data_IF_990597708146
#
_entry.id   IF_990597708146
#
_cell.length_a   1.000
_cell.length_b   1.000
_cell.length_c   1.000
_cell.angle_alpha   90.00
_cell.angle_beta   90.00
_cell.angle_gamma   90.00
#
_symmetry.space_group_name_H-M   'P 1'
#
loop_
_entity.id
_entity.type
_entity.pdbx_description
1 polymer ?
2 polymer ?
#
loop_
_entity_poly.entity_id
_entity_poly.type
_entity_poly.pdbx_seq_one_letter_code
_entity_poly.pdbx_strand_id
1 'polydeoxyribonucleotide' '(DA)(DC)' ?
#
# COMPACT_ATOMS: atom_id res chain seq x y z
N UNK C 1 3.44 -17.73 18.60
CA UNK C 1 4.35 -18.06 17.45
C UNK C 1 4.41 -16.93 16.41
N UNK C 2 3.24 -16.44 15.93
CA UNK C 2 3.07 -15.37 14.93
C UNK C 2 3.93 -14.08 14.94
N UNK C 3 3.57 -13.10 15.77
CA UNK C 3 4.30 -11.82 15.80
C UNK C 3 5.42 -11.62 16.84
N UNK C 4 6.05 -10.45 16.81
CA UNK C 4 7.16 -10.15 17.70
C UNK C 4 7.47 -8.67 17.63
N UNK C 5 7.53 -8.00 18.78
CA UNK C 5 7.82 -6.58 18.78
C UNK C 5 9.32 -6.34 18.92
N UNK C 6 9.91 -6.04 17.75
CA UNK C 6 11.34 -5.81 17.58
C UNK C 6 11.89 -4.39 17.69
N UNK C 7 12.97 -4.26 18.46
CA UNK C 7 13.62 -2.97 18.62
C UNK C 7 14.68 -2.87 17.52
N UNK C 8 14.76 -1.72 16.87
CA UNK C 8 15.76 -1.49 15.83
C UNK C 8 16.60 -0.23 16.08
N UNK C 9 17.87 -0.25 15.64
CA UNK C 9 18.82 0.86 15.80
C UNK C 9 18.56 1.99 14.80
N UNK C 10 17.29 2.19 14.45
CA UNK C 10 16.90 3.23 13.50
C UNK C 10 17.73 4.52 13.55
N UNK C 11 17.78 5.26 12.44
CA UNK C 11 18.50 6.53 12.26
C UNK C 11 18.04 7.59 13.28
N UNK C 12 18.90 8.58 13.52
CA UNK C 12 18.61 9.64 14.49
C UNK C 12 17.14 10.02 14.71
N UNK C 13 16.53 10.83 13.83
CA UNK C 13 15.14 11.09 14.20
C UNK C 13 14.15 10.18 13.48
N UNK C 14 13.54 9.29 14.25
CA UNK C 14 12.55 8.35 13.73
C UNK C 14 11.28 9.17 13.54
N UNK C 15 10.92 9.37 12.28
CA UNK C 15 9.76 10.16 11.95
C UNK C 15 8.77 9.30 11.14
N UNK C 16 7.54 9.79 11.03
CA UNK C 16 6.49 9.11 10.28
C UNK C 16 6.14 9.94 9.04
N UNK C 17 6.37 9.36 7.87
CA UNK C 17 6.12 10.06 6.62
C UNK C 17 4.64 10.09 6.22
N UNK C 18 4.20 11.27 5.78
CA UNK C 18 2.83 11.55 5.39
C UNK C 18 2.90 12.32 4.08
N UNK C 19 2.00 12.01 3.15
CA UNK C 19 1.98 12.68 1.86
C UNK C 19 1.26 14.01 1.94
N UNK C 20 1.72 15.00 1.18
CA UNK C 20 1.06 16.30 1.19
C UNK C 20 0.13 16.42 -0.01
N UNK C 21 -1.18 16.51 0.24
CA UNK C 21 -2.11 16.64 -0.89
C UNK C 21 -1.74 17.84 -1.78
N UNK C 22 -2.32 17.89 -2.96
CA UNK C 22 -2.03 18.97 -3.88
C UNK C 22 -2.50 20.32 -3.35
N UNK C 23 -1.59 21.30 -3.35
CA UNK C 23 -1.95 22.63 -2.87
C UNK C 23 -1.75 22.87 -1.39
N UNK C 24 -1.43 21.81 -0.66
CA UNK C 24 -1.20 21.88 0.79
C UNK C 24 0.29 22.13 1.05
N UNK C 25 0.59 23.18 1.79
CA UNK C 25 1.98 23.48 2.05
C UNK C 25 2.33 23.70 3.53
N UNK C 26 3.46 23.13 3.93
CA UNK C 26 3.94 23.21 5.33
C UNK C 26 5.46 23.28 5.44
N UNK C 27 5.93 24.06 6.41
CA UNK C 27 7.37 24.22 6.67
C UNK C 27 7.78 23.59 7.99
N UNK C 28 9.08 23.39 8.13
CA UNK C 28 9.63 22.81 9.35
C UNK C 28 9.17 23.56 10.60
N UNK C 29 8.82 22.82 11.64
CA UNK C 29 8.39 23.45 12.87
C UNK C 29 6.91 23.74 12.96
N UNK C 30 6.12 23.20 12.05
CA UNK C 30 4.69 23.46 12.09
C UNK C 30 3.87 22.24 12.48
N UNK C 31 2.80 22.44 13.22
CA UNK C 31 1.98 21.31 13.65
C UNK C 31 1.05 20.91 12.53
N UNK C 32 0.69 19.63 12.50
CA UNK C 32 -0.18 19.11 11.45
C UNK C 32 -1.06 18.00 11.99
N UNK C 33 -2.27 17.88 11.47
CA UNK C 33 -3.18 16.84 11.91
C UNK C 33 -2.92 15.65 10.99
N UNK C 34 -2.63 14.48 11.54
CA UNK C 34 -2.33 13.35 10.69
C UNK C 34 -3.02 12.03 11.10
N UNK C 35 -3.31 11.16 10.15
CA UNK C 35 -3.96 9.92 10.59
C UNK C 35 -2.99 9.10 11.46
N UNK C 36 -3.52 8.09 12.16
CA UNK C 36 -2.72 7.23 13.03
C UNK C 36 -3.62 6.06 13.41
N UNK C 37 -3.22 4.85 13.05
CA UNK C 37 -4.06 3.71 13.35
C UNK C 37 -5.13 3.63 12.28
N UNK C 38 -5.84 2.51 12.24
CA UNK C 38 -6.87 2.30 11.25
C UNK C 38 -7.97 3.34 11.26
N UNK C 39 -7.95 4.31 12.18
CA UNK C 39 -9.01 5.32 12.13
C UNK C 39 -8.94 6.57 13.03
N UNK C 40 -7.92 6.67 13.89
CA UNK C 40 -7.77 7.84 14.78
C UNK C 40 -6.87 8.95 14.20
N UNK C 41 -7.12 10.20 14.61
CA UNK C 41 -6.30 11.37 14.19
C UNK C 41 -5.35 11.75 15.35
N UNK C 42 -4.37 12.60 15.07
CA UNK C 42 -3.41 13.05 16.09
C UNK C 42 -2.60 14.27 15.65
N UNK C 43 -2.04 15.00 16.62
CA UNK C 43 -1.26 16.18 16.32
C UNK C 43 0.22 15.86 16.33
N UNK C 44 0.94 16.37 15.34
CA UNK C 44 2.36 16.14 15.27
C UNK C 44 3.04 17.36 14.76
N UNK C 45 4.38 17.34 14.74
CA UNK C 45 5.14 18.48 14.25
C UNK C 45 6.07 18.09 13.12
N UNK C 46 5.93 18.80 12.01
CA UNK C 46 6.77 18.53 10.85
C UNK C 46 8.20 18.87 11.22
N UNK C 47 9.10 17.93 10.97
CA UNK C 47 10.51 18.10 11.25
C UNK C 47 11.24 18.56 10.02
N UNK C 48 10.79 18.03 8.89
CA UNK C 48 11.37 18.34 7.59
C UNK C 48 10.46 17.91 6.44
N UNK C 49 10.75 18.44 5.27
CA UNK C 49 9.98 18.12 4.10
C UNK C 49 10.95 17.81 2.96
N UNK C 50 10.90 16.57 2.47
CA UNK C 50 11.78 16.17 1.38
C UNK C 50 10.98 15.74 0.15
N UNK C 51 11.69 15.12 -0.79
CA UNK C 51 11.13 14.61 -2.06
C UNK C 51 11.16 13.10 -2.11
N UNK C 52 11.32 12.45 -0.96
CA UNK C 52 11.37 10.98 -0.92
C UNK C 52 11.13 10.34 0.45
N UNK C 53 10.44 9.19 0.43
CA UNK C 53 10.15 8.41 1.64
C UNK C 53 10.63 6.97 1.48
N UNK C 54 10.88 6.29 2.59
CA UNK C 54 11.34 4.90 2.55
C UNK C 54 10.26 4.01 1.97
N UNK C 55 9.10 4.60 1.73
CA UNK C 55 7.97 3.87 1.20
C UNK C 55 7.42 4.58 -0.02
N UNK C 56 6.62 3.87 -0.81
CA UNK C 56 6.02 4.44 -2.02
C UNK C 56 5.24 5.72 -1.73
N UNK C 57 5.43 6.74 -2.55
CA UNK C 57 4.73 8.00 -2.37
C UNK C 57 3.23 7.89 -2.51
N UNK C 58 2.70 6.67 -2.53
CA UNK C 58 1.26 6.47 -2.69
C UNK C 58 0.73 5.61 -1.59
N UNK C 59 1.65 4.94 -0.88
CA UNK C 59 1.29 4.08 0.23
C UNK C 59 1.27 4.85 1.54
N UNK C 60 1.66 6.12 1.49
CA UNK C 60 1.67 6.93 2.69
C UNK C 60 0.29 7.54 2.83
N UNK C 61 -0.11 7.85 4.06
CA UNK C 61 -1.40 8.48 4.30
C UNK C 61 -1.17 9.96 4.08
N UNK C 62 -2.24 10.73 3.92
CA UNK C 62 -2.07 12.15 3.65
C UNK C 62 -2.29 12.99 4.89
N UNK C 63 -1.55 14.10 4.96
CA UNK C 63 -1.69 15.06 6.07
C UNK C 63 -3.13 15.55 5.96
N UNK C 64 -3.79 15.73 7.09
CA UNK C 64 -5.18 16.19 7.11
C UNK C 64 -5.34 17.68 7.09
N UNK C 65 -4.60 18.35 7.96
CA UNK C 65 -4.70 19.79 8.06
C UNK C 65 -3.48 20.36 8.74
N UNK C 66 -3.05 21.52 8.27
CA UNK C 66 -1.90 22.16 8.87
C UNK C 66 -2.48 23.14 9.88
N UNK C 67 -1.96 23.11 11.11
CA UNK C 67 -2.45 23.98 12.16
C UNK C 67 -1.65 25.26 12.30
N UNK C 68 -0.49 25.33 11.66
CA UNK C 68 0.35 26.50 11.79
C UNK C 68 0.86 27.08 10.49
N UNK C 69 0.56 28.35 10.24
CA UNK C 69 1.03 29.00 9.03
C UNK C 69 2.54 29.11 9.18
N UNK C 70 2.98 29.50 10.37
CA UNK C 70 4.40 29.66 10.65
C UNK C 70 4.87 28.85 11.84
N UNK C 71 6.17 28.52 11.87
CA UNK C 71 6.79 27.74 12.95
C UNK C 71 6.40 28.23 14.33
N UNK C 72 5.78 27.36 15.11
CA UNK C 72 5.35 27.71 16.47
C UNK C 72 6.61 27.81 17.38
N UNK C 73 7.76 27.50 16.80
CA UNK C 73 9.03 27.54 17.51
C UNK C 73 9.98 28.54 16.83
N UNK C 74 10.75 29.27 17.64
CA UNK C 74 11.72 30.25 17.11
C UNK C 74 12.82 29.52 16.34
N UNK C 75 13.49 30.21 15.42
CA UNK C 75 14.52 29.54 14.66
C UNK C 75 15.66 29.04 15.55
N UNK C 76 15.90 29.72 16.67
CA UNK C 76 16.97 29.33 17.61
C UNK C 76 16.50 28.10 18.39
N UNK C 77 15.37 28.27 19.07
CA UNK C 77 14.71 27.24 19.87
C UNK C 77 14.62 25.93 19.12
N UNK C 78 14.22 26.03 17.86
CA UNK C 78 14.09 24.86 17.02
C UNK C 78 15.48 24.22 16.87
N UNK C 79 16.43 24.94 16.30
CA UNK C 79 17.76 24.40 16.12
C UNK C 79 18.28 23.73 17.37
N UNK C 80 18.04 24.36 18.53
CA UNK C 80 18.50 23.81 19.80
C UNK C 80 17.86 22.47 20.12
N UNK C 81 16.53 22.44 20.13
CA UNK C 81 15.75 21.24 20.41
C UNK C 81 16.18 20.00 19.61
N UNK C 82 16.27 20.15 18.30
CA UNK C 82 16.68 19.06 17.41
C UNK C 82 18.07 18.60 17.85
N UNK C 83 18.92 19.57 18.15
CA UNK C 83 20.25 19.23 18.58
C UNK C 83 20.18 18.47 19.91
N UNK C 84 19.45 19.03 20.87
CA UNK C 84 19.29 18.39 22.19
C UNK C 84 18.79 16.94 22.02
N UNK C 85 17.80 16.75 21.18
CA UNK C 85 17.26 15.42 20.94
C UNK C 85 18.33 14.47 20.41
N UNK C 86 19.15 14.99 19.51
CA UNK C 86 20.20 14.24 18.85
C UNK C 86 21.33 13.87 19.79
N UNK C 87 21.96 14.89 20.35
CA UNK C 87 23.08 14.70 21.23
C UNK C 87 22.85 13.89 22.52
N UNK C 88 21.66 13.99 23.10
CA UNK C 88 21.36 13.28 24.34
C UNK C 88 20.49 12.03 24.10
N UNK C 89 20.25 11.75 22.82
CA UNK C 89 19.49 10.58 22.40
C UNK C 89 18.07 10.49 22.92
N UNK C 90 17.29 11.54 22.68
CA UNK C 90 15.89 11.57 23.08
C UNK C 90 15.06 11.62 21.81
N UNK C 91 13.90 10.94 21.81
CA UNK C 91 13.04 10.94 20.61
C UNK C 91 12.67 12.35 20.28
N UNK C 92 12.87 12.76 19.03
CA UNK C 92 12.58 14.14 18.63
C UNK C 92 11.13 14.53 18.90
N UNK C 93 10.20 13.61 18.64
CA UNK C 93 8.82 13.92 18.92
C UNK C 93 8.59 14.13 20.43
N UNK C 94 9.30 13.34 21.26
CA UNK C 94 9.21 13.43 22.72
C UNK C 94 9.76 14.78 23.22
N UNK C 95 10.87 15.26 22.67
CA UNK C 95 11.40 16.53 23.12
C UNK C 95 10.54 17.66 22.60
N UNK C 96 10.14 17.60 21.34
CA UNK C 96 9.31 18.67 20.80
C UNK C 96 7.98 18.91 21.49
N UNK C 97 7.20 17.87 21.74
CA UNK C 97 5.92 18.12 22.36
C UNK C 97 5.92 18.45 23.84
N UNK C 98 6.96 18.06 24.56
CA UNK C 98 6.99 18.36 25.96
C UNK C 98 7.34 19.80 26.17
N UNK C 99 8.35 20.25 25.44
CA UNK C 99 8.84 21.61 25.55
C UNK C 99 7.83 22.71 25.16
N UNK C 100 7.01 22.43 24.15
CA UNK C 100 6.01 23.37 23.69
C UNK C 100 5.26 24.07 24.83
N UNK C 101 4.72 23.30 25.80
CA UNK C 101 3.99 23.86 26.93
C UNK C 101 4.89 24.67 27.85
N UNK C 102 6.19 24.48 27.73
CA UNK C 102 7.10 25.27 28.55
C UNK C 102 7.31 26.57 27.76
N UNK C 103 8.04 26.48 26.66
CA UNK C 103 8.35 27.66 25.81
C UNK C 103 7.22 28.65 25.60
N UNK C 104 6.01 28.18 25.33
CA UNK C 104 4.90 29.10 25.09
C UNK C 104 4.37 29.70 26.38
N UNK C 105 4.09 28.82 27.31
CA UNK C 105 3.56 29.18 28.59
C UNK C 105 4.66 29.87 29.41
N UNK D 1 6.72 20.28 -1.18
CA UNK D 1 7.24 18.98 -1.67
C UNK D 1 6.36 17.78 -1.31
N UNK D 2 6.78 16.55 -1.69
CA UNK D 2 6.06 15.30 -1.45
C UNK D 2 5.93 14.81 -0.01
N UNK D 3 6.90 14.00 0.42
CA UNK D 3 6.90 13.41 1.76
C UNK D 3 7.09 14.33 2.96
N UNK D 4 6.07 14.41 3.81
CA UNK D 4 6.19 15.21 5.02
C UNK D 4 6.54 14.20 6.10
N UNK D 5 7.73 14.33 6.64
CA UNK D 5 8.19 13.44 7.71
C UNK D 5 7.66 14.06 8.97
N UNK D 6 6.72 13.39 9.60
CA UNK D 6 6.21 13.97 10.81
C UNK D 6 6.56 13.18 12.05
N UNK D 7 6.63 13.90 13.14
CA UNK D 7 6.95 13.35 14.44
C UNK D 7 5.70 13.13 15.29
N UNK D 8 5.59 11.99 15.95
CA UNK D 8 4.42 11.79 16.81
C UNK D 8 4.83 11.11 18.08
N UNK D 9 4.14 11.41 19.20
CA UNK D 9 4.59 10.72 20.41
C UNK D 9 4.09 9.28 20.61
N UNK D 10 4.52 8.40 19.72
CA UNK D 10 4.17 6.99 19.75
C UNK D 10 4.35 6.42 21.17
N UNK D 11 3.72 5.27 21.48
CA UNK D 11 3.83 4.62 22.80
C UNK D 11 5.29 4.31 23.14
N UNK D 12 5.58 4.13 24.42
CA UNK D 12 6.96 3.89 24.87
C UNK D 12 7.91 3.10 23.95
N UNK D 13 7.81 1.75 23.92
CA UNK D 13 8.71 1.01 23.04
C UNK D 13 8.28 0.95 21.57
N UNK D 14 8.84 1.81 20.74
CA UNK D 14 8.51 1.83 19.33
C UNK D 14 9.23 0.63 18.70
N UNK D 15 8.47 -0.39 18.34
CA UNK D 15 9.03 -1.59 17.73
C UNK D 15 8.42 -1.90 16.35
N UNK D 16 9.08 -2.76 15.58
CA UNK D 16 8.53 -3.14 14.28
C UNK D 16 8.20 -4.63 14.30
N UNK D 17 6.95 -4.93 13.94
CA UNK D 17 6.43 -6.30 13.92
C UNK D 17 6.87 -7.10 12.71
N UNK D 18 7.16 -8.37 12.94
CA UNK D 18 7.52 -9.27 11.87
C UNK D 18 6.97 -10.64 12.26
N UNK D 19 6.50 -11.39 11.27
CA UNK D 19 5.93 -12.71 11.53
C UNK D 19 6.99 -13.79 11.69
N UNK D 20 6.69 -14.73 12.57
CA UNK D 20 7.57 -15.86 12.82
C UNK D 20 7.04 -17.04 11.98
N UNK D 21 7.85 -17.51 11.02
CA UNK D 21 7.47 -18.62 10.15
C UNK D 21 7.14 -19.87 10.98
N UNK D 22 6.57 -20.89 10.33
CA UNK D 22 6.25 -22.11 11.06
C UNK D 22 7.51 -22.75 11.63
N UNK D 23 7.41 -23.20 12.88
CA UNK D 23 8.52 -23.87 13.53
C UNK D 23 9.68 -23.00 14.00
N UNK D 24 9.61 -21.70 13.76
CA UNK D 24 10.67 -20.79 14.19
C UNK D 24 10.30 -20.25 15.58
N UNK D 25 11.23 -20.38 16.51
CA UNK D 25 10.98 -19.92 17.87
C UNK D 25 12.06 -18.96 18.37
N UNK D 26 11.62 -17.88 19.02
CA UNK D 26 12.55 -16.91 19.58
C UNK D 26 11.93 -16.28 20.81
N UNK D 27 12.77 -15.96 21.79
CA UNK D 27 12.27 -15.31 22.98
C UNK D 27 12.87 -13.91 23.13
N UNK D 28 12.38 -13.20 24.13
CA UNK D 28 12.81 -11.84 24.43
C UNK D 28 14.32 -11.74 24.68
N UNK D 29 14.97 -10.83 23.98
CA UNK D 29 16.41 -10.65 24.18
C UNK D 29 17.29 -11.36 23.17
N UNK D 30 16.65 -11.91 22.15
CA UNK D 30 17.37 -12.61 21.10
C UNK D 30 17.53 -11.74 19.86
N UNK D 31 18.68 -11.87 19.19
CA UNK D 31 18.95 -11.12 17.97
C UNK D 31 18.28 -11.88 16.83
N UNK D 32 17.79 -11.16 15.83
CA UNK D 32 17.17 -11.81 14.67
C UNK D 32 17.44 -10.98 13.43
N UNK D 33 17.64 -11.65 12.30
CA UNK D 33 17.90 -10.96 11.04
C UNK D 33 16.56 -10.77 10.36
N UNK D 34 16.20 -9.53 10.08
CA UNK D 34 14.91 -9.29 9.44
C UNK D 34 14.98 -8.36 8.24
N UNK D 35 13.89 -8.31 7.45
CA UNK D 35 13.88 -7.45 6.28
C UNK D 35 13.70 -6.01 6.67
N UNK D 36 14.22 -5.12 5.83
CA UNK D 36 14.11 -3.70 6.09
C UNK D 36 14.25 -3.00 4.75
N UNK D 37 13.23 -2.24 4.38
CA UNK D 37 13.27 -1.57 3.11
C UNK D 37 12.97 -2.59 2.01
N UNK D 38 12.80 -2.09 0.80
CA UNK D 38 12.49 -2.91 -0.37
C UNK D 38 13.42 -4.09 -0.63
N UNK D 39 14.58 -4.15 0.01
CA UNK D 39 15.44 -5.31 -0.26
C UNK D 39 16.57 -5.71 0.68
N UNK D 40 17.00 -4.86 1.61
CA UNK D 40 18.09 -5.30 2.47
C UNK D 40 17.68 -5.84 3.84
N UNK D 41 18.59 -6.60 4.44
CA UNK D 41 18.33 -7.18 5.73
C UNK D 41 19.09 -6.43 6.82
N UNK D 42 18.76 -6.75 8.07
CA UNK D 42 19.39 -6.12 9.22
C UNK D 42 19.14 -6.86 10.51
N UNK D 43 20.11 -6.78 11.43
CA UNK D 43 20.01 -7.43 12.71
C UNK D 43 19.13 -6.59 13.65
N UNK D 44 18.24 -7.28 14.37
CA UNK D 44 17.36 -6.61 15.30
C UNK D 44 17.35 -7.39 16.60
N UNK D 45 16.68 -6.84 17.61
CA UNK D 45 16.60 -7.49 18.90
C UNK D 45 15.16 -7.63 19.32
N UNK D 46 14.70 -8.86 19.46
CA UNK D 46 13.32 -9.11 19.86
C UNK D 46 13.03 -8.65 21.29
N UNK D 47 12.12 -7.68 21.40
CA UNK D 47 11.71 -7.09 22.66
C UNK D 47 10.65 -7.90 23.39
N UNK D 48 9.75 -8.48 22.60
CA UNK D 48 8.66 -9.29 23.14
C UNK D 48 8.02 -10.07 21.99
N UNK D 49 7.23 -11.07 22.35
CA UNK D 49 6.55 -11.88 21.35
C UNK D 49 5.08 -11.94 21.77
N UNK D 50 4.19 -11.34 20.98
CA UNK D 50 2.77 -11.35 21.31
C UNK D 50 2.02 -12.16 20.27
N UNK D 51 0.69 -12.13 20.36
CA UNK D 51 -0.15 -12.85 19.40
C UNK D 51 -1.08 -11.82 18.74
N UNK D 52 -0.61 -10.57 18.69
CA UNK D 52 -1.35 -9.46 18.10
C UNK D 52 -0.43 -8.36 17.57
N UNK D 53 -0.72 -7.93 16.34
CA UNK D 53 0.05 -6.89 15.66
C UNK D 53 -0.91 -5.76 15.25
N UNK D 54 -0.42 -4.52 15.33
CA UNK D 54 -1.27 -3.40 14.98
C UNK D 54 -1.69 -3.41 13.50
N UNK D 55 -1.26 -4.43 12.74
CA UNK D 55 -1.68 -4.59 11.35
C UNK D 55 -1.90 -6.08 11.08
N UNK D 56 -2.62 -6.45 10.00
CA UNK D 56 -2.88 -7.85 9.68
C UNK D 56 -1.71 -8.86 9.70
N UNK D 57 -1.99 -10.04 10.27
CA UNK D 57 -1.05 -11.17 10.38
C UNK D 57 -0.52 -11.64 9.02
N UNK D 58 -0.92 -10.97 7.94
CA UNK D 58 -0.48 -11.38 6.58
C UNK D 58 0.37 -10.35 5.83
N UNK D 59 0.26 -9.07 6.14
CA UNK D 59 1.12 -8.14 5.41
C UNK D 59 2.29 -7.62 6.24
N UNK D 60 2.72 -8.47 7.15
CA UNK D 60 3.86 -8.25 8.03
C UNK D 60 4.92 -9.13 7.34
N UNK D 61 6.17 -8.71 7.33
CA UNK D 61 7.18 -9.56 6.70
C UNK D 61 7.65 -10.56 7.76
N UNK D 62 8.36 -11.59 7.35
CA UNK D 62 8.80 -12.62 8.30
C UNK D 62 10.25 -12.53 8.70
N UNK D 63 10.55 -12.93 9.92
CA UNK D 63 11.92 -12.93 10.39
C UNK D 63 12.63 -13.91 9.45
N UNK D 64 13.92 -13.69 9.22
CA UNK D 64 14.68 -14.57 8.34
C UNK D 64 15.40 -15.66 9.12
N UNK D 65 16.00 -15.29 10.25
CA UNK D 65 16.71 -16.28 11.06
C UNK D 65 17.04 -15.75 12.45
N UNK D 66 16.93 -16.63 13.44
CA UNK D 66 17.25 -16.29 14.82
C UNK D 66 18.75 -16.52 14.97
N UNK D 67 19.45 -15.56 15.55
CA UNK D 67 20.88 -15.72 15.74
C UNK D 67 21.25 -16.15 17.16
N UNK D 68 20.26 -16.27 18.04
CA UNK D 68 20.57 -16.69 19.41
C UNK D 68 19.49 -17.59 20.00
N UNK D 69 19.91 -18.72 20.55
CA UNK D 69 18.98 -19.66 21.14
C UNK D 69 18.57 -19.12 22.51
N UNK D 70 19.53 -18.45 23.13
CA UNK D 70 19.34 -17.90 24.45
C UNK D 70 19.60 -16.38 24.44
N UNK D 71 18.87 -15.61 25.28
CA UNK D 71 19.03 -14.16 25.35
C UNK D 71 20.49 -13.73 25.52
N UNK D 72 20.92 -12.84 24.64
CA UNK D 72 22.28 -12.30 24.70
C UNK D 72 22.38 -11.38 25.89
N UNK D 73 21.23 -11.16 26.54
CA UNK D 73 21.13 -10.29 27.70
C UNK D 73 20.78 -11.05 29.00
N UNK D 74 21.40 -10.66 30.12
CA UNK D 74 21.12 -11.24 31.44
C UNK D 74 19.67 -10.87 31.79
N UNK D 75 18.98 -11.72 32.56
CA UNK D 75 17.61 -11.41 32.95
C UNK D 75 17.62 -10.03 33.61
N UNK D 76 18.63 -9.80 34.47
CA UNK D 76 18.76 -8.54 35.20
C UNK D 76 19.09 -7.43 34.20
N UNK D 77 20.18 -7.61 33.47
CA UNK D 77 20.62 -6.63 32.46
C UNK D 77 19.45 -6.20 31.59
N UNK D 78 18.68 -7.15 31.10
CA UNK D 78 17.52 -6.84 30.26
C UNK D 78 16.53 -5.93 31.01
N UNK D 79 16.02 -6.39 32.16
CA UNK D 79 15.05 -5.59 32.92
C UNK D 79 15.55 -4.15 33.10
N UNK D 80 16.83 -4.03 33.46
CA UNK D 80 17.48 -2.76 33.70
C UNK D 80 17.40 -1.86 32.47
N UNK D 81 17.98 -2.34 31.38
CA UNK D 81 18.03 -1.61 30.12
C UNK D 81 16.67 -1.12 29.62
N UNK D 82 15.64 -1.97 29.70
CA UNK D 82 14.33 -1.57 29.21
C UNK D 82 13.84 -0.43 30.09
N UNK D 83 14.19 -0.48 31.38
CA UNK D 83 13.81 0.55 32.34
C UNK D 83 14.47 1.86 31.95
N UNK D 84 15.80 1.84 31.87
CA UNK D 84 16.55 3.03 31.48
C UNK D 84 15.93 3.64 30.24
N UNK D 85 15.72 2.82 29.22
CA UNK D 85 15.11 3.30 28.00
C UNK D 85 13.86 4.13 28.31
N UNK D 86 12.95 3.56 29.09
CA UNK D 86 11.71 4.23 29.46
C UNK D 86 11.88 5.41 30.39
N UNK D 87 12.65 5.21 31.45
CA UNK D 87 12.85 6.27 32.44
C UNK D 87 13.50 7.53 31.91
N UNK D 88 14.58 7.38 31.13
CA UNK D 88 15.29 8.54 30.58
C UNK D 88 14.85 8.93 29.17
N UNK D 89 13.78 8.31 28.67
CA UNK D 89 13.28 8.66 27.34
C UNK D 89 14.31 8.39 26.24
N UNK D 90 14.75 7.16 26.13
CA UNK D 90 15.70 6.84 25.08
C UNK D 90 15.02 5.70 24.30
N UNK D 91 15.17 5.67 22.96
CA UNK D 91 14.51 4.58 22.22
C UNK D 91 15.14 3.20 22.57
N UNK D 92 14.29 2.19 22.75
CA UNK D 92 14.70 0.82 23.11
C UNK D 92 15.79 0.29 22.18
N UNK D 93 15.58 0.52 20.90
CA UNK D 93 16.51 0.07 19.88
C UNK D 93 17.87 0.66 20.12
N UNK D 94 17.91 1.97 20.36
CA UNK D 94 19.15 2.71 20.62
C UNK D 94 19.87 2.20 21.87
N UNK D 95 19.16 2.07 22.99
CA UNK D 95 19.80 1.58 24.21
C UNK D 95 20.35 0.19 23.99
N UNK D 96 19.49 -0.70 23.51
CA UNK D 96 19.84 -2.08 23.25
C UNK D 96 21.09 -2.33 22.38
N UNK D 97 21.19 -1.67 21.23
CA UNK D 97 22.33 -1.85 20.33
C UNK D 97 23.59 -1.19 20.84
N UNK D 98 23.43 0.00 21.39
CA UNK D 98 24.58 0.66 21.91
C UNK D 98 25.01 -0.09 23.16
N UNK D 99 24.08 -0.86 23.73
CA UNK D 99 24.38 -1.61 24.94
C UNK D 99 24.97 -3.00 24.68
N UNK D 100 24.74 -3.54 23.49
CA UNK D 100 25.22 -4.88 23.17
C UNK D 100 26.74 -5.07 23.23
N UNK D 101 27.50 -4.21 22.56
CA UNK D 101 28.97 -4.28 22.54
C UNK D 101 29.54 -4.29 23.96
N UNK D 102 29.41 -3.17 24.66
CA UNK D 102 29.95 -3.09 26.01
C UNK D 102 29.69 -4.38 26.78
N UNK D 103 28.55 -5.01 26.52
CA UNK D 103 28.19 -6.24 27.20
C UNK D 103 29.08 -7.43 26.87
N UNK D 104 29.34 -7.62 25.58
CA UNK D 104 30.19 -8.71 25.07
C UNK D 104 31.66 -8.34 25.21
N UNK E 1 -3.97 -26.12 -18.45
CA UNK E 1 -4.91 -25.70 -19.53
C UNK E 1 -6.38 -25.73 -19.13
N UNK E 2 -6.73 -25.13 -17.99
CA UNK E 2 -8.13 -25.12 -17.57
C UNK E 2 -8.64 -23.68 -17.40
N UNK E 3 -7.77 -22.71 -17.61
CA UNK E 3 -8.16 -21.31 -17.48
C UNK E 3 -7.93 -20.49 -18.76
N UNK E 4 -9.00 -20.08 -19.43
CA UNK E 4 -8.85 -19.29 -20.64
C UNK E 4 -8.96 -17.83 -20.25
N UNK E 5 -7.93 -17.05 -20.56
CA UNK E 5 -7.93 -15.64 -20.25
C UNK E 5 -8.53 -14.88 -21.41
N UNK E 6 -9.71 -14.33 -21.17
CA UNK E 6 -10.41 -13.64 -22.22
C UNK E 6 -10.46 -12.12 -22.12
N UNK E 7 -10.18 -11.44 -23.23
CA UNK E 7 -10.23 -10.01 -23.25
C UNK E 7 -11.66 -9.63 -23.64
N UNK E 8 -12.14 -8.53 -23.07
CA UNK E 8 -13.49 -8.06 -23.35
C UNK E 8 -13.49 -6.55 -23.57
N UNK E 9 -14.40 -6.02 -24.43
CA UNK E 9 -14.46 -4.58 -24.68
C UNK E 9 -15.23 -3.83 -23.59
N UNK E 10 -14.95 -4.14 -22.32
CA UNK E 10 -15.64 -3.51 -21.19
C UNK E 10 -15.73 -2.00 -21.33
N UNK E 11 -16.72 -1.40 -20.67
CA UNK E 11 -16.97 0.05 -20.68
C UNK E 11 -15.80 0.94 -20.24
N UNK E 12 -15.87 2.21 -20.63
CA UNK E 12 -14.86 3.23 -20.33
C UNK E 12 -13.93 2.95 -19.13
N UNK E 13 -14.31 3.34 -17.90
CA UNK E 13 -13.36 3.04 -16.81
C UNK E 13 -13.64 1.73 -16.10
N UNK E 14 -12.79 0.74 -16.36
CA UNK E 14 -12.94 -0.55 -15.71
C UNK E 14 -12.41 -0.41 -14.29
N UNK E 15 -13.33 -0.45 -13.34
CA UNK E 15 -12.97 -0.29 -11.94
C UNK E 15 -13.44 -1.51 -11.09
N UNK E 16 -12.93 -1.57 -9.87
CA UNK E 16 -13.24 -2.67 -8.98
C UNK E 16 -14.05 -2.20 -7.77
N UNK E 17 -15.25 -2.75 -7.63
CA UNK E 17 -16.17 -2.40 -6.56
C UNK E 17 -15.82 -3.02 -5.22
N UNK E 18 -15.86 -2.18 -4.19
CA UNK E 18 -15.59 -2.58 -2.83
C UNK E 18 -16.69 -1.90 -2.04
N UNK E 19 -17.16 -2.56 -0.99
CA UNK E 19 -18.23 -2.02 -0.16
C UNK E 19 -17.67 -1.17 0.98
N UNK E 20 -18.39 -0.10 1.29
CA UNK E 20 -18.03 0.84 2.33
C UNK E 20 -18.58 0.37 3.67
N UNK E 21 -17.72 0.17 4.67
CA UNK E 21 -18.10 -0.29 6.00
C UNK E 21 -18.99 0.75 6.65
N UNK E 22 -19.70 0.35 7.69
CA UNK E 22 -20.58 1.25 8.44
C UNK E 22 -19.73 2.38 9.01
N UNK E 23 -20.12 3.62 8.74
CA UNK E 23 -19.41 4.77 9.27
C UNK E 23 -18.15 5.23 8.55
N UNK E 24 -17.75 4.52 7.50
CA UNK E 24 -16.56 4.94 6.76
C UNK E 24 -16.96 5.80 5.57
N UNK E 25 -16.22 6.88 5.38
CA UNK E 25 -16.50 7.83 4.31
C UNK E 25 -15.33 8.08 3.37
N UNK E 26 -15.60 8.16 2.06
CA UNK E 26 -14.57 8.44 1.05
C UNK E 26 -15.19 9.09 -0.18
N UNK E 27 -14.52 10.08 -0.74
CA UNK E 27 -15.02 10.75 -1.94
C UNK E 27 -14.06 10.51 -3.11
N UNK E 28 -14.50 10.87 -4.30
CA UNK E 28 -13.66 10.69 -5.48
C UNK E 28 -12.27 11.33 -5.30
N UNK E 29 -11.21 10.61 -5.66
CA UNK E 29 -9.90 11.17 -5.56
C UNK E 29 -9.09 10.74 -4.36
N UNK E 30 -9.68 9.92 -3.52
CA UNK E 30 -8.98 9.48 -2.33
C UNK E 30 -8.47 8.06 -2.48
N UNK E 31 -7.28 7.84 -1.92
CA UNK E 31 -6.66 6.53 -1.93
C UNK E 31 -7.25 5.70 -0.80
N UNK E 32 -7.46 4.42 -1.06
CA UNK E 32 -8.03 3.52 -0.07
C UNK E 32 -7.21 2.24 -0.12
N UNK E 33 -7.20 1.49 0.97
CA UNK E 33 -6.46 0.24 0.99
C UNK E 33 -7.55 -0.81 0.82
N UNK E 34 -7.39 -1.72 -0.12
CA UNK E 34 -8.44 -2.72 -0.33
C UNK E 34 -7.88 -4.10 -0.51
N UNK E 35 -8.75 -5.11 -0.43
CA UNK E 35 -8.28 -6.49 -0.61
C UNK E 35 -8.10 -6.79 -2.09
N UNK E 36 -7.22 -7.73 -2.40
CA UNK E 36 -6.95 -8.10 -3.76
C UNK E 36 -6.36 -9.50 -3.72
N UNK E 37 -7.05 -10.46 -4.31
CA UNK E 37 -6.55 -11.82 -4.28
C UNK E 37 -7.03 -12.43 -2.98
N UNK E 38 -6.90 -13.74 -2.89
CA UNK E 38 -7.32 -14.51 -1.73
C UNK E 38 -6.52 -14.17 -0.46
N UNK E 39 -5.58 -13.23 -0.57
CA UNK E 39 -4.73 -12.92 0.58
C UNK E 39 -4.24 -11.50 0.87
N UNK E 40 -3.64 -10.86 -0.13
CA UNK E 40 -3.07 -9.53 0.10
C UNK E 40 -3.89 -8.28 -0.15
N UNK E 41 -3.31 -7.16 0.27
CA UNK E 41 -3.93 -5.86 0.12
C UNK E 41 -3.16 -5.03 -0.87
N UNK E 42 -3.77 -3.93 -1.31
CA UNK E 42 -3.14 -3.01 -2.26
C UNK E 42 -3.83 -1.65 -2.20
N UNK E 43 -3.13 -0.63 -2.67
CA UNK E 43 -3.70 0.71 -2.63
C UNK E 43 -4.43 1.01 -3.93
N UNK E 44 -5.59 1.64 -3.83
CA UNK E 44 -6.33 1.99 -5.02
C UNK E 44 -6.83 3.42 -4.89
N UNK E 45 -7.46 3.95 -5.92
CA UNK E 45 -7.98 5.32 -5.84
C UNK E 45 -9.43 5.31 -6.23
N UNK E 46 -10.29 5.71 -5.29
CA UNK E 46 -11.71 5.72 -5.59
C UNK E 46 -11.94 6.69 -6.72
N UNK E 47 -12.62 6.21 -7.76
CA UNK E 47 -12.89 7.01 -8.92
C UNK E 47 -14.26 7.64 -8.77
N UNK E 48 -15.14 6.97 -8.03
CA UNK E 48 -16.51 7.47 -7.79
C UNK E 48 -17.20 6.58 -6.75
N UNK E 49 -18.30 7.08 -6.22
CA UNK E 49 -19.06 6.36 -5.20
C UNK E 49 -20.54 6.40 -5.56
N UNK E 50 -21.13 5.25 -5.87
CA UNK E 50 -22.55 5.25 -6.20
C UNK E 50 -23.32 4.28 -5.29
N UNK E 51 -24.58 4.05 -5.65
CA UNK E 51 -25.47 3.18 -4.87
C UNK E 51 -25.73 1.83 -5.52
N UNK E 52 -24.90 1.47 -6.51
CA UNK E 52 -25.08 0.21 -7.20
C UNK E 52 -23.82 -0.42 -7.77
N UNK E 53 -23.74 -1.74 -7.68
CA UNK E 53 -22.61 -2.48 -8.19
C UNK E 53 -23.21 -3.56 -9.09
N UNK E 54 -22.57 -3.89 -10.20
CA UNK E 54 -23.18 -4.90 -11.03
C UNK E 54 -22.96 -6.31 -10.48
N UNK E 55 -22.84 -6.38 -9.16
CA UNK E 55 -22.66 -7.62 -8.42
C UNK E 55 -23.34 -7.40 -7.06
N UNK E 56 -23.76 -8.48 -6.38
CA UNK E 56 -24.42 -8.46 -5.06
C UNK E 56 -23.76 -7.56 -4.01
N UNK E 57 -24.55 -6.67 -3.41
CA UNK E 57 -24.05 -5.74 -2.39
C UNK E 57 -23.58 -6.50 -1.14
N UNK E 58 -23.43 -7.81 -1.26
CA UNK E 58 -23.01 -8.68 -0.16
C UNK E 58 -21.79 -9.49 -0.59
N UNK E 59 -21.68 -9.72 -1.89
CA UNK E 59 -20.61 -10.51 -2.50
C UNK E 59 -19.29 -9.77 -2.72
N UNK E 60 -19.27 -8.46 -2.48
CA UNK E 60 -18.04 -7.70 -2.69
C UNK E 60 -17.37 -7.48 -1.36
N UNK E 61 -16.04 -7.39 -1.38
CA UNK E 61 -15.26 -7.20 -0.15
C UNK E 61 -15.41 -5.76 0.36
N UNK E 62 -14.93 -5.51 1.58
CA UNK E 62 -15.02 -4.17 2.15
C UNK E 62 -13.70 -3.44 2.15
N UNK E 63 -13.75 -2.13 1.90
CA UNK E 63 -12.54 -1.32 1.90
C UNK E 63 -11.93 -1.53 3.28
N UNK E 64 -10.60 -1.43 3.37
CA UNK E 64 -9.93 -1.63 4.64
C UNK E 64 -9.67 -0.33 5.37
N UNK E 65 -9.22 0.69 4.65
CA UNK E 65 -8.95 1.98 5.28
C UNK E 65 -8.73 3.04 4.24
N UNK E 66 -9.22 4.24 4.51
CA UNK E 66 -9.02 5.32 3.59
C UNK E 66 -7.73 6.04 4.02
N UNK E 67 -6.92 6.43 3.05
CA UNK E 67 -5.66 7.12 3.31
C UNK E 67 -5.73 8.61 3.10
N UNK E 68 -6.85 9.08 2.55
CA UNK E 68 -7.01 10.51 2.25
C UNK E 68 -8.32 11.08 2.75
N UNK E 69 -8.23 12.14 3.54
CA UNK E 69 -9.43 12.79 4.05
C UNK E 69 -10.00 13.60 2.89
N UNK E 70 -9.08 14.09 2.05
CA UNK E 70 -9.46 14.88 0.89
C UNK E 70 -8.65 14.43 -0.31
N UNK E 71 -9.20 14.60 -1.53
CA UNK E 71 -8.62 14.23 -2.82
C UNK E 71 -7.16 14.61 -2.98
N UNK E 72 -6.34 13.59 -3.21
CA UNK E 72 -4.91 13.76 -3.38
C UNK E 72 -4.63 14.53 -4.68
N UNK E 73 -5.69 14.74 -5.46
CA UNK E 73 -5.58 15.49 -6.71
C UNK E 73 -6.50 16.70 -6.65
N UNK E 74 -6.08 17.76 -7.33
CA UNK E 74 -6.84 18.99 -7.43
C UNK E 74 -8.08 18.73 -8.27
N UNK E 75 -9.13 19.52 -8.06
CA UNK E 75 -10.33 19.30 -8.83
C UNK E 75 -10.09 19.38 -10.32
N UNK E 76 -9.20 20.27 -10.76
CA UNK E 76 -8.89 20.39 -12.20
C UNK E 76 -8.07 19.20 -12.69
N UNK E 77 -6.90 19.01 -12.07
CA UNK E 77 -6.01 17.91 -12.37
C UNK E 77 -6.78 16.60 -12.51
N UNK E 78 -7.75 16.39 -11.61
CA UNK E 78 -8.61 15.19 -11.61
C UNK E 78 -9.38 15.15 -12.93
N UNK E 79 -10.30 16.09 -13.10
CA UNK E 79 -11.09 16.13 -14.30
C UNK E 79 -10.20 15.92 -15.52
N UNK E 80 -9.01 16.48 -15.50
CA UNK E 80 -8.06 16.37 -16.62
C UNK E 80 -7.64 14.90 -16.84
N UNK E 81 -7.15 14.26 -15.77
CA UNK E 81 -6.70 12.87 -15.83
C UNK E 81 -7.76 11.88 -16.25
N UNK E 82 -8.96 12.00 -15.71
CA UNK E 82 -10.00 11.04 -16.10
C UNK E 82 -10.26 11.23 -17.60
N UNK E 83 -10.14 12.45 -18.09
CA UNK E 83 -10.35 12.71 -19.50
C UNK E 83 -9.25 12.06 -20.28
N UNK E 84 -8.03 12.44 -19.95
CA UNK E 84 -6.90 11.86 -20.66
C UNK E 84 -7.17 10.37 -20.80
N UNK E 85 -7.34 9.68 -19.68
CA UNK E 85 -7.57 8.25 -19.72
C UNK E 85 -8.66 7.78 -20.69
N UNK E 86 -9.74 8.53 -20.80
CA UNK E 86 -10.81 8.12 -21.68
C UNK E 86 -10.55 8.43 -23.16
N UNK E 87 -10.09 9.64 -23.42
CA UNK E 87 -9.83 10.09 -24.76
C UNK E 87 -8.71 9.29 -25.40
N UNK E 88 -7.61 9.11 -24.68
CA UNK E 88 -6.46 8.39 -25.20
C UNK E 88 -6.50 6.87 -24.96
N UNK E 89 -7.64 6.39 -24.53
CA UNK E 89 -7.83 4.98 -24.27
C UNK E 89 -6.75 4.37 -23.40
N UNK E 90 -6.50 4.97 -22.25
CA UNK E 90 -5.51 4.38 -21.33
C UNK E 90 -6.31 3.98 -20.11
N UNK E 91 -5.84 2.98 -19.38
CA UNK E 91 -6.45 2.45 -18.15
C UNK E 91 -6.49 3.53 -17.07
N UNK E 92 -7.68 3.86 -16.54
CA UNK E 92 -7.83 4.91 -15.53
C UNK E 92 -6.91 4.70 -14.34
N UNK E 93 -6.77 3.44 -13.93
CA UNK E 93 -5.91 3.14 -12.82
C UNK E 93 -4.44 3.35 -13.18
N UNK E 94 -4.09 3.11 -14.44
CA UNK E 94 -2.72 3.30 -14.93
C UNK E 94 -2.36 4.77 -14.89
N UNK E 95 -3.21 5.61 -15.48
CA UNK E 95 -2.94 7.05 -15.54
C UNK E 95 -2.86 7.67 -14.17
N UNK E 96 -3.80 7.32 -13.29
CA UNK E 96 -3.82 7.88 -11.94
C UNK E 96 -2.61 7.56 -11.10
N UNK E 97 -2.20 6.30 -11.02
CA UNK E 97 -1.04 6.03 -10.19
C UNK E 97 0.31 6.43 -10.76
N UNK E 98 0.44 6.46 -12.07
CA UNK E 98 1.69 6.91 -12.66
C UNK E 98 1.78 8.40 -12.49
N UNK E 99 0.69 9.09 -12.78
CA UNK E 99 0.69 10.54 -12.65
C UNK E 99 0.92 11.05 -11.23
N UNK E 100 0.56 10.27 -10.21
CA UNK E 100 0.72 10.70 -8.82
C UNK E 100 2.08 11.31 -8.48
N UNK E 101 3.16 10.50 -8.52
CA UNK E 101 4.52 10.97 -8.22
C UNK E 101 4.81 12.27 -8.95
N UNK E 102 4.85 12.18 -10.27
CA UNK E 102 5.11 13.31 -11.14
C UNK E 102 4.27 14.54 -10.82
N UNK E 103 3.03 14.35 -10.40
CA UNK E 103 2.17 15.50 -10.08
C UNK E 103 2.56 16.11 -8.73
N UNK E 104 2.71 15.26 -7.71
CA UNK E 104 3.06 15.67 -6.37
C UNK E 104 4.51 16.09 -6.18
N UNK E 105 4.85 17.27 -6.68
CA UNK E 105 6.20 17.81 -6.54
C UNK E 105 7.29 16.91 -7.13
N UNK F 2 -24.18 1.94 -1.52
CA UNK F 2 -22.93 2.49 -0.91
C UNK F 2 -21.66 1.76 -1.37
N UNK F 3 -21.38 1.80 -2.67
CA UNK F 3 -20.17 1.18 -3.25
C UNK F 3 -19.17 2.20 -3.76
N UNK F 4 -17.89 1.94 -3.49
CA UNK F 4 -16.81 2.81 -3.93
C UNK F 4 -16.16 2.18 -5.13
N UNK F 5 -16.18 2.89 -6.26
CA UNK F 5 -15.59 2.42 -7.48
C UNK F 5 -14.11 2.79 -7.47
N UNK F 6 -13.27 1.82 -7.15
CA UNK F 6 -11.86 2.03 -7.02
C UNK F 6 -11.01 1.65 -8.23
N UNK F 7 -10.06 2.52 -8.57
CA UNK F 7 -9.15 2.30 -9.67
C UNK F 7 -7.88 1.71 -9.06
N UNK F 8 -7.32 0.68 -9.70
CA UNK F 8 -6.09 0.02 -9.21
C UNK F 8 -5.07 -0.08 -10.31
N UNK F 9 -3.78 0.03 -9.97
CA UNK F 9 -2.71 -0.07 -10.97
C UNK F 9 -2.42 -1.52 -11.33
N UNK F 10 -3.48 -2.30 -11.53
CA UNK F 10 -3.39 -3.71 -11.89
C UNK F 10 -2.36 -3.99 -12.99
N UNK F 11 -1.72 -5.17 -12.98
CA UNK F 11 -0.70 -5.60 -13.96
C UNK F 11 -1.10 -5.51 -15.43
N UNK F 12 -0.08 -5.50 -16.28
CA UNK F 12 -0.21 -5.39 -17.73
C UNK F 12 -1.60 -5.74 -18.35
N UNK F 13 -1.85 -7.01 -18.78
CA UNK F 13 -3.18 -7.20 -19.36
C UNK F 13 -4.21 -7.65 -18.33
N UNK F 14 -5.18 -6.78 -18.05
CA UNK F 14 -6.27 -7.10 -17.13
C UNK F 14 -7.15 -8.03 -17.93
N UNK F 15 -7.23 -9.27 -17.51
CA UNK F 15 -8.05 -10.20 -18.25
C UNK F 15 -8.97 -10.91 -17.27
N UNK F 16 -10.08 -11.45 -17.79
CA UNK F 16 -11.05 -12.15 -16.97
C UNK F 16 -10.90 -13.67 -17.16
N UNK F 17 -10.69 -14.37 -16.04
CA UNK F 17 -10.49 -15.80 -16.03
C UNK F 17 -11.80 -16.55 -16.08
N UNK F 18 -11.81 -17.57 -16.94
CA UNK F 18 -12.96 -18.44 -17.16
C UNK F 18 -12.44 -19.86 -17.19
N UNK F 19 -13.18 -20.80 -16.60
CA UNK F 19 -12.78 -22.20 -16.58
C UNK F 19 -13.14 -22.91 -17.88
N UNK F 20 -12.26 -23.81 -18.29
CA UNK F 20 -12.46 -24.58 -19.51
C UNK F 20 -13.02 -25.94 -19.16
N UNK F 21 -14.29 -26.19 -19.50
CA UNK F 21 -14.93 -27.48 -19.21
C UNK F 21 -14.16 -28.65 -19.78
N UNK F 22 -14.39 -29.83 -19.21
CA UNK F 22 -13.71 -31.05 -19.64
C UNK F 22 -13.93 -31.29 -21.14
N UNK F 23 -12.83 -31.49 -21.85
CA UNK F 23 -12.91 -31.75 -23.29
C UNK F 23 -12.97 -30.52 -24.20
N UNK F 24 -13.12 -29.34 -23.61
CA UNK F 24 -13.21 -28.09 -24.36
C UNK F 24 -11.81 -27.50 -24.46
N UNK F 25 -11.36 -27.18 -25.67
CA UNK F 25 -10.03 -26.62 -25.78
C UNK F 25 -9.94 -25.45 -26.75
N UNK F 26 -9.12 -24.46 -26.39
CA UNK F 26 -8.92 -23.27 -27.22
C UNK F 26 -7.49 -22.76 -27.15
N UNK F 27 -7.15 -22.01 -28.18
CA UNK F 27 -5.83 -21.44 -28.32
C UNK F 27 -5.85 -19.90 -28.26
N UNK F 28 -4.71 -19.33 -27.89
CA UNK F 28 -4.59 -17.88 -27.78
C UNK F 28 -4.95 -17.25 -29.12
N UNK F 29 -5.77 -16.21 -29.09
CA UNK F 29 -6.15 -15.56 -30.33
C UNK F 29 -7.50 -16.00 -30.83
N UNK F 30 -8.18 -16.81 -30.04
CA UNK F 30 -9.49 -17.28 -30.43
C UNK F 30 -10.61 -16.67 -29.59
N UNK F 31 -11.76 -16.50 -30.23
CA UNK F 31 -12.94 -15.91 -29.61
C UNK F 31 -13.72 -16.95 -28.81
N UNK F 32 -14.38 -16.51 -27.77
CA UNK F 32 -15.15 -17.43 -26.96
C UNK F 32 -16.36 -16.69 -26.40
N UNK F 33 -17.44 -17.41 -26.16
CA UNK F 33 -18.62 -16.80 -25.57
C UNK F 33 -18.50 -17.10 -24.09
N UNK F 34 -18.71 -16.09 -23.25
CA UNK F 34 -18.59 -16.30 -21.81
C UNK F 34 -19.64 -15.55 -21.00
N UNK F 35 -19.86 -15.95 -19.74
CA UNK F 35 -20.86 -15.23 -18.94
C UNK F 35 -20.29 -13.90 -18.48
N UNK F 36 -21.17 -12.95 -18.18
CA UNK F 36 -20.77 -11.63 -17.68
C UNK F 36 -21.99 -11.09 -16.96
N UNK F 37 -21.83 -10.78 -15.68
CA UNK F 37 -22.97 -10.30 -14.90
C UNK F 37 -23.70 -11.58 -14.52
N UNK F 38 -24.57 -11.58 -13.51
CA UNK F 38 -25.24 -12.84 -13.23
C UNK F 38 -26.41 -13.04 -14.17
N UNK F 39 -26.20 -12.71 -15.44
CA UNK F 39 -27.27 -12.79 -16.40
C UNK F 39 -26.90 -13.01 -17.88
N UNK F 40 -26.20 -12.03 -18.44
CA UNK F 40 -25.83 -12.01 -19.86
C UNK F 40 -24.59 -12.75 -20.34
N UNK F 41 -24.53 -12.87 -21.66
CA UNK F 41 -23.41 -13.50 -22.34
C UNK F 41 -22.69 -12.39 -23.16
N UNK F 42 -21.50 -12.70 -23.66
CA UNK F 42 -20.71 -11.76 -24.45
C UNK F 42 -19.53 -12.51 -25.10
N UNK F 43 -19.01 -11.97 -26.19
CA UNK F 43 -17.87 -12.59 -26.85
C UNK F 43 -16.54 -11.95 -26.45
N UNK F 44 -15.55 -12.78 -26.17
CA UNK F 44 -14.25 -12.26 -25.77
C UNK F 44 -13.13 -12.87 -26.58
N UNK F 45 -11.90 -12.51 -26.25
CA UNK F 45 -10.79 -13.07 -26.99
C UNK F 45 -9.72 -13.63 -26.06
N UNK F 46 -9.53 -14.94 -26.15
CA UNK F 46 -8.55 -15.65 -25.36
C UNK F 46 -7.19 -15.00 -25.56
N UNK F 47 -6.59 -14.51 -24.49
CA UNK F 47 -5.27 -13.89 -24.57
C UNK F 47 -4.20 -14.93 -24.29
N UNK F 48 -4.53 -15.89 -23.43
CA UNK F 48 -3.61 -16.97 -23.08
C UNK F 48 -4.33 -18.00 -22.23
N UNK F 49 -3.71 -19.17 -22.11
CA UNK F 49 -4.28 -20.27 -21.34
C UNK F 49 -3.23 -20.71 -20.34
N UNK F 50 -3.54 -20.65 -19.05
CA UNK F 50 -2.59 -21.07 -18.05
C UNK F 50 -3.14 -22.23 -17.23
N UNK F 51 -2.46 -22.51 -16.13
CA UNK F 51 -2.79 -23.60 -15.24
C UNK F 51 -3.18 -23.06 -13.86
N UNK F 52 -3.35 -21.74 -13.76
CA UNK F 52 -3.73 -21.14 -12.49
C UNK F 52 -4.36 -19.77 -12.62
N UNK F 53 -5.26 -19.45 -11.68
CA UNK F 53 -5.94 -18.16 -11.68
C UNK F 53 -5.91 -17.53 -10.28
N UNK F 54 -6.05 -16.21 -10.22
CA UNK F 54 -6.01 -15.49 -8.95
C UNK F 54 -7.15 -15.88 -7.99
N UNK F 55 -8.03 -16.77 -8.43
CA UNK F 55 -9.18 -17.23 -7.63
C UNK F 55 -9.22 -18.75 -7.77
N UNK F 56 -9.74 -19.47 -6.75
CA UNK F 56 -9.72 -20.91 -7.02
C UNK F 56 -10.53 -21.40 -8.22
N UNK F 57 -9.97 -22.42 -8.86
CA UNK F 57 -10.53 -23.00 -10.07
C UNK F 57 -11.93 -23.61 -10.03
N UNK F 58 -12.77 -23.15 -9.12
CA UNK F 58 -14.12 -23.68 -9.06
C UNK F 58 -15.07 -22.51 -8.85
N UNK F 59 -14.47 -21.39 -8.40
CA UNK F 59 -15.14 -20.12 -8.11
C UNK F 59 -15.32 -19.28 -9.39
N UNK F 60 -14.72 -19.78 -10.48
CA UNK F 60 -14.74 -19.14 -11.78
C UNK F 60 -15.86 -19.73 -12.62
N UNK F 61 -16.44 -18.94 -13.50
CA UNK F 61 -17.51 -19.41 -14.36
C UNK F 61 -16.85 -20.20 -15.49
N UNK F 62 -17.65 -20.89 -16.29
CA UNK F 62 -17.11 -21.70 -17.37
C UNK F 62 -17.30 -21.12 -18.78
N UNK F 63 -16.38 -21.42 -19.68
CA UNK F 63 -16.48 -20.94 -21.05
C UNK F 63 -17.72 -21.63 -21.57
N UNK F 64 -18.49 -20.94 -22.40
CA UNK F 64 -19.71 -21.49 -22.96
C UNK F 64 -19.53 -22.09 -24.34
N UNK F 65 -18.77 -21.40 -25.18
CA UNK F 65 -18.57 -21.85 -26.55
C UNK F 65 -17.35 -21.22 -27.22
N UNK F 66 -16.54 -22.07 -27.87
CA UNK F 66 -15.37 -21.61 -28.61
C UNK F 66 -15.94 -21.33 -30.00
N UNK F 67 -15.68 -20.14 -30.54
CA UNK F 67 -16.21 -19.78 -31.85
C UNK F 67 -15.14 -19.79 -32.93
N UNK F 68 -13.92 -20.17 -32.57
CA UNK F 68 -12.81 -20.22 -33.54
C UNK F 68 -11.87 -21.38 -33.21
N UNK F 69 -11.68 -22.31 -34.13
CA UNK F 69 -10.77 -23.39 -33.79
C UNK F 69 -9.37 -22.95 -34.20
N UNK F 70 -9.32 -21.84 -34.92
CA UNK F 70 -8.13 -21.21 -35.47
C UNK F 70 -8.04 -19.75 -34.96
N UNK F 71 -6.83 -19.25 -34.62
CA UNK F 71 -6.73 -17.86 -34.15
C UNK F 71 -7.12 -16.88 -35.28
N UNK F 72 -8.02 -15.96 -34.95
CA UNK F 72 -8.52 -14.97 -35.90
C UNK F 72 -7.47 -13.89 -36.27
N UNK F 73 -6.31 -13.97 -35.63
CA UNK F 73 -5.24 -13.04 -35.89
C UNK F 73 -4.01 -13.80 -36.35
N UNK F 74 -3.27 -13.15 -37.24
CA UNK F 74 -2.02 -13.68 -37.79
C UNK F 74 -1.05 -13.84 -36.64
N UNK F 75 -0.09 -14.73 -36.77
CA UNK F 75 0.89 -14.95 -35.71
C UNK F 75 1.66 -13.66 -35.47
N UNK F 76 1.84 -12.89 -36.54
CA UNK F 76 2.54 -11.61 -36.44
C UNK F 76 1.63 -10.52 -35.86
N UNK F 77 0.53 -10.22 -36.56
CA UNK F 77 -0.39 -9.20 -36.09
C UNK F 77 -0.67 -9.38 -34.61
N UNK F 78 -0.81 -10.62 -34.17
CA UNK F 78 -1.09 -10.86 -32.77
C UNK F 78 0.03 -10.32 -31.93
N UNK F 79 1.23 -10.84 -32.13
CA UNK F 79 2.38 -10.40 -31.37
C UNK F 79 2.46 -8.88 -31.41
N UNK F 80 2.10 -8.31 -32.55
CA UNK F 80 2.17 -6.87 -32.68
C UNK F 80 1.17 -6.18 -31.79
N UNK F 81 -0.11 -6.51 -31.92
CA UNK F 81 -1.14 -5.89 -31.09
C UNK F 81 -0.88 -6.00 -29.60
N UNK F 82 -0.48 -7.18 -29.14
CA UNK F 82 -0.19 -7.37 -27.73
C UNK F 82 0.86 -6.40 -27.24
N UNK F 83 1.80 -6.10 -28.12
CA UNK F 83 2.89 -5.17 -27.82
C UNK F 83 2.30 -3.78 -27.81
N UNK F 84 1.59 -3.45 -28.88
CA UNK F 84 0.96 -2.14 -28.95
C UNK F 84 0.23 -1.93 -27.63
N UNK F 85 -0.62 -2.86 -27.25
CA UNK F 85 -1.36 -2.72 -26.00
C UNK F 85 -0.48 -2.39 -24.76
N UNK F 86 0.65 -3.07 -24.60
CA UNK F 86 1.53 -2.83 -23.45
C UNK F 86 2.36 -1.53 -23.56
N UNK F 87 3.04 -1.34 -24.68
CA UNK F 87 3.89 -0.18 -24.91
C UNK F 87 3.17 1.18 -24.83
N UNK F 88 2.03 1.32 -25.52
CA UNK F 88 1.28 2.58 -25.47
C UNK F 88 0.13 2.55 -24.45
N UNK F 89 0.25 1.67 -23.46
CA UNK F 89 -0.73 1.52 -22.39
C UNK F 89 -2.20 1.57 -22.80
N UNK F 90 -2.63 0.59 -23.59
CA UNK F 90 -4.02 0.51 -23.99
C UNK F 90 -4.52 -0.83 -23.43
N UNK F 91 -5.80 -0.90 -23.03
CA UNK F 91 -6.30 -2.15 -22.49
C UNK F 91 -6.34 -3.17 -23.61
N UNK F 92 -5.77 -4.35 -23.36
CA UNK F 92 -5.68 -5.39 -24.39
C UNK F 92 -7.00 -5.70 -25.08
N UNK F 93 -8.07 -5.78 -24.30
CA UNK F 93 -9.38 -6.07 -24.83
C UNK F 93 -9.85 -4.95 -25.74
N UNK F 94 -9.43 -3.72 -25.43
CA UNK F 94 -9.76 -2.55 -26.22
C UNK F 94 -9.03 -2.62 -27.58
N UNK F 95 -7.73 -2.93 -27.58
CA UNK F 95 -6.99 -3.01 -28.84
C UNK F 95 -7.49 -4.16 -29.68
N UNK F 96 -7.62 -5.33 -29.07
CA UNK F 96 -8.06 -6.49 -29.82
C UNK F 96 -9.39 -6.26 -30.51
N UNK F 97 -10.39 -5.78 -29.79
CA UNK F 97 -11.66 -5.59 -30.44
C UNK F 97 -11.83 -4.49 -31.47
N UNK F 98 -11.04 -3.43 -31.38
CA UNK F 98 -11.14 -2.34 -32.36
C UNK F 98 -10.34 -2.67 -33.63
N UNK F 99 -9.23 -3.39 -33.45
CA UNK F 99 -8.34 -3.80 -34.55
C UNK F 99 -8.89 -4.87 -35.49
N UNK F 100 -9.67 -5.79 -34.92
CA UNK F 100 -10.27 -6.88 -35.65
C UNK F 100 -10.98 -6.38 -36.91
N UNK F 101 -11.91 -5.44 -36.75
CA UNK F 101 -12.63 -4.89 -37.91
C UNK F 101 -11.75 -4.22 -38.97
N UNK F 102 -10.92 -3.28 -38.53
CA UNK F 102 -10.02 -2.57 -39.43
C UNK F 102 -9.17 -3.54 -40.23
N UNK F 103 -8.84 -4.68 -39.61
CA UNK F 103 -8.02 -5.69 -40.27
C UNK F 103 -8.80 -6.43 -41.36
N UNK F 104 -10.12 -6.33 -41.33
CA UNK F 104 -10.96 -7.02 -42.32
C UNK F 104 -11.78 -6.06 -43.17
#
# INVERSE_FOLDING_TARGET
MPVAHVALPVPLPRTFDYLLPEGMTVKAGCRVRVPFGKQQERIGIVVSVSDASELPLNELKAVVEVLDSEPVFTHSVWRLLLWAADYYHHPIGDVLFHALPILLR
MPVAHVALPVPLPRTFDYLLPEGMTVKAGCRVRVPFGKQQERIGIVVSVSDASELPLNELKAVVEVLDSEPVFTHSVWRLLLWAADYYHHPIGDVLFHALPILLR
MPVAHVALPVPLPRTFDYLLPEGMTVKAGCRVRVPFGKQQERIGIVVSVSDASELPLNELKAVVEVLDSEPVFTHSVWRLLLWAADYYHHPIGDVLFHALPILLR
MPVAHVALPVPLPRTFDYLLPEGMTVKAGCRVRVPFGKQQERIGIVVSVSDASELPLNELKAVVEVLDSEPVFTHSVWRLLLWAADYYHHPIGDVLFHALPILLR
#
